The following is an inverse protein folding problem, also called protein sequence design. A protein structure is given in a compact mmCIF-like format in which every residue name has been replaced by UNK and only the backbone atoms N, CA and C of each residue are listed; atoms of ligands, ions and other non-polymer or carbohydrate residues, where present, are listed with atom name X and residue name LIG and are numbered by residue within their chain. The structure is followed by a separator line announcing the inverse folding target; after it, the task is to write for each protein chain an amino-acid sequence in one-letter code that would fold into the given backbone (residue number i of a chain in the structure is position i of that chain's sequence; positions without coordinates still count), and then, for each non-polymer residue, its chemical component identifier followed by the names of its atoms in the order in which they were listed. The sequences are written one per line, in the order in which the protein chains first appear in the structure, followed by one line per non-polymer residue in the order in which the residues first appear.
data_IF_440919631430
#
_entry.id   IF_440919631430
#
_cell.length_a   1.000
_cell.length_b   1.000
_cell.length_c   1.000
_cell.angle_alpha   90.00
_cell.angle_beta   90.00
_cell.angle_gamma   90.00
#
_symmetry.space_group_name_H-M   'P 1'
#
loop_
_entity.id
_entity.type
_entity.pdbx_description
1 polymer ?
#
# COMPACT_ATOMS: atom_id res chain seq x y z
N UNK A 1 -15.85 12.84 1.38
CA UNK A 1 -14.81 12.85 1.90
C UNK A 1 -13.57 11.42 1.96
N UNK A 2 -12.17 12.53 0.82
CA UNK A 2 -11.28 11.74 0.96
C UNK A 2 -9.84 11.53 1.74
N UNK A 3 -9.49 10.62 2.32
CA UNK A 3 -8.55 10.19 3.45
C UNK A 3 -7.52 9.64 2.63
N UNK A 4 -5.94 10.10 2.36
CA UNK A 4 -5.56 9.66 1.77
C UNK A 4 -4.46 9.43 3.34
N UNK A 5 -4.44 8.39 3.27
CA UNK A 5 -3.16 8.07 4.54
C UNK A 5 -2.11 7.00 3.64
N UNK A 6 -0.71 7.44 3.98
CA UNK A 6 0.17 7.07 2.64
C UNK A 6 -0.10 5.67 1.51
N UNK A 7 -0.65 5.06 2.28
CA UNK A 7 -0.97 3.91 1.21
C UNK A 7 -2.62 3.58 1.39
N UNK A 8 -3.71 3.81 1.81
CA UNK A 8 -4.94 4.01 1.49
C UNK A 8 -5.53 4.85 1.34
N UNK A 9 -6.15 4.56 0.01
CA UNK A 9 -7.42 5.51 -0.91
C UNK A 9 -8.56 5.42 -0.35
N UNK A 10 -9.68 5.90 0.65
CA UNK A 10 -10.97 6.07 0.73
C UNK A 10 -12.14 7.01 -0.16
N UNK A 11 -12.78 6.33 -0.60
CA UNK A 11 -13.95 6.98 -1.80
C UNK A 11 -15.41 6.80 -1.32
N UNK A 12 -15.95 7.92 -0.82
CA UNK A 12 -17.13 8.18 -0.12
C UNK A 12 -18.19 8.23 -1.43
N UNK A 13 -18.93 7.59 -1.50
CA UNK A 13 -20.32 7.69 -2.50
C UNK A 13 -21.47 7.90 -2.41
N UNK A 14 -22.30 8.55 -2.83
CA UNK A 14 -23.75 8.48 -2.46
C UNK A 14 -24.45 7.36 -2.18
N UNK A 15 -26.16 7.28 -2.29
CA UNK A 15 -26.98 6.47 -2.68
C UNK A 15 -27.31 6.22 -4.27
N UNK A 16 -26.44 7.36 -5.13
CA UNK A 16 -26.97 6.66 -6.70
C UNK A 16 -25.29 5.97 -6.96
N UNK A 17 -24.68 5.72 -6.22
CA UNK A 17 -23.00 5.54 -6.41
C UNK A 17 -22.42 6.25 -6.59
N UNK A 18 -22.36 8.02 -6.69
CA UNK A 18 -22.07 8.89 -6.99
C UNK A 18 -20.95 9.59 -6.17
N UNK A 19 -19.77 10.15 -6.81
CA UNK A 19 -19.04 11.14 -6.03
C UNK A 19 -19.28 11.84 -5.15
N UNK A 20 -19.18 11.81 -3.40
CA UNK A 20 -19.71 12.77 -2.73
C UNK A 20 -18.03 13.47 -2.58
N UNK A 21 -17.66 14.63 -3.39
CA UNK A 21 -16.77 15.51 -3.20
C UNK A 21 -16.68 16.62 -2.49
N UNK A 22 -15.95 16.44 -1.25
CA UNK A 22 -15.66 16.93 -0.23
C UNK A 22 -14.37 17.41 -0.44
N UNK A 23 -14.37 18.30 -1.21
CA UNK A 23 -12.57 19.38 -1.12
C UNK A 23 -12.51 19.76 0.16
N UNK A 24 -11.16 19.25 1.35
CA UNK A 24 -11.09 19.63 2.28
C UNK A 24 -10.70 21.20 1.63
N UNK A 25 -10.91 22.49 2.44
CA UNK A 25 -10.38 23.65 2.02
C UNK A 25 -8.89 23.76 2.25
N UNK A 26 -8.17 23.90 1.00
CA UNK A 26 -6.94 24.01 1.04
C UNK A 26 -5.77 22.75 0.39
N UNK A 27 -6.16 22.04 0.16
CA UNK A 27 -4.94 20.95 -0.44
C UNK A 27 -5.09 20.79 -1.75
N UNK A 28 -4.32 22.09 -2.58
CA UNK A 28 -3.63 21.98 -3.76
C UNK A 28 -2.42 21.46 -3.79
N UNK A 29 -2.05 20.02 -3.77
CA UNK A 29 -0.48 19.08 -4.12
C UNK A 29 -1.09 18.04 -3.35
N UNK A 30 -0.79 17.21 -4.33
CA UNK A 30 -0.16 16.00 -4.03
C UNK A 30 -0.07 14.79 -5.29
N UNK A 31 0.95 14.02 -5.77
CA UNK A 31 1.78 13.81 -6.79
C UNK A 31 1.10 12.13 -6.90
N UNK A 32 -0.20 11.80 -6.67
CA UNK A 32 -1.13 11.03 -7.43
C UNK A 32 -1.61 11.40 -8.72
N UNK A 33 -1.49 11.45 -9.99
CA UNK A 33 -2.77 11.64 -10.71
C UNK A 33 -4.23 10.75 -10.63
N UNK A 34 -5.03 11.08 -9.30
CA UNK A 34 -5.96 10.60 -9.47
C UNK A 34 -6.94 11.49 -10.33
N UNK A 35 -7.48 10.90 -11.62
CA UNK A 35 -8.13 12.01 -12.81
C UNK A 35 -9.53 11.40 -12.24
N UNK A 36 -10.47 12.04 -10.97
CA UNK A 36 -11.73 11.91 -11.22
C UNK A 36 -12.04 12.55 -12.93
N UNK A 37 -12.86 11.77 -13.72
CA UNK A 37 -13.47 12.58 -14.64
C UNK A 37 -14.92 11.56 -14.57
N UNK A 38 -15.46 12.40 -14.87
CA UNK A 38 -17.38 12.38 -14.59
C UNK A 38 -17.63 11.03 -14.82
N UNK A 39 -17.75 10.06 -13.48
CA UNK A 39 -18.39 8.64 -13.27
C UNK A 39 -16.93 7.44 -13.83
N UNK A 40 -15.75 7.71 -13.61
CA UNK A 40 -14.59 7.23 -13.78
C UNK A 40 -13.15 7.25 -12.66
N UNK A 41 -13.05 6.66 -12.18
CA UNK A 41 -11.86 6.57 -11.24
C UNK A 41 -10.37 5.82 -11.87
N UNK A 42 -9.70 6.68 -12.11
CA UNK A 42 -7.82 6.17 -12.21
C UNK A 42 -7.00 6.48 -11.16
N UNK A 43 -6.47 5.82 -10.94
CA UNK A 43 -5.12 5.98 -10.28
C UNK A 43 -3.98 5.69 -11.24
N UNK A 44 -4.09 5.50 -12.34
CA UNK A 44 -3.20 5.01 -12.96
C UNK A 44 -2.47 3.53 -13.48
N UNK A 45 -2.99 2.46 -12.81
CA UNK A 45 -2.76 1.54 -12.76
C UNK A 45 -4.19 0.29 -13.23
N UNK A 46 -3.94 0.42 -14.30
CA UNK A 46 -4.94 -0.22 -15.07
C UNK A 46 -5.85 -1.47 -14.70
N UNK A 47 -5.10 -2.59 -13.79
CA UNK A 47 -5.50 -3.62 -13.36
C UNK A 47 -6.46 -3.14 -11.96
N UNK A 48 -5.72 -2.33 -10.95
CA UNK A 48 -6.60 -1.78 -10.14
C UNK A 48 -8.12 -0.50 -10.62
N UNK A 49 -7.76 -0.25 -11.11
CA UNK A 49 -8.88 0.94 -12.04
C UNK A 49 -9.92 -0.06 -12.23
N UNK A 50 -9.50 -0.94 -13.14
CA UNK A 50 -10.49 -2.56 -13.56
C UNK A 50 -11.29 -2.43 -12.52
N UNK A 51 -11.14 -3.14 -11.41
CA UNK A 51 -11.53 -3.13 -10.07
C UNK A 51 -12.07 -2.32 -9.78
N UNK A 52 -12.11 -1.19 -9.22
CA UNK A 52 -12.54 0.18 -8.71
C UNK A 52 -13.58 0.38 -9.61
N UNK A 53 -13.81 0.50 -11.09
CA UNK A 53 -14.56 0.37 -11.59
C UNK A 53 -15.73 -0.68 -11.56
N UNK A 54 -15.17 -2.09 -11.23
CA UNK A 54 -16.01 -2.96 -10.99
C UNK A 54 -16.64 -2.62 -9.74
N UNK A 55 -15.86 -2.24 -8.58
CA UNK A 55 -17.27 -1.95 -7.14
C UNK A 55 -17.87 -0.55 -7.55
N UNK A 56 -17.42 0.27 -8.05
CA UNK A 56 -18.52 1.05 -8.47
C UNK A 56 -19.50 1.13 -9.21
N UNK A 57 -19.42 0.18 -10.23
CA UNK A 57 -20.54 -0.17 -11.11
C UNK A 57 -21.61 -1.03 -9.83
N UNK A 58 -21.08 -1.88 -8.69
CA UNK A 58 -22.10 -2.28 -8.48
C UNK A 58 -22.92 -1.79 -7.22
N UNK A 59 -21.97 -0.25 -6.55
CA UNK A 59 -22.90 0.45 -6.03
C UNK A 59 -23.92 0.91 -6.44
N UNK A 60 -23.66 1.58 -8.02
CA UNK A 60 -24.65 1.99 -8.32
C UNK A 60 -25.82 1.41 -8.52
N UNK A 61 -25.63 -0.43 -9.04
CA UNK A 61 -26.85 -1.15 -9.42
C UNK A 61 -27.66 -1.42 -7.72
N UNK A 62 -27.04 -0.86 -6.76
CA UNK A 62 -27.42 -1.71 -5.36
C UNK A 62 -28.65 -0.42 -4.78
N UNK A 63 -28.76 0.29 -5.86
CA UNK A 63 -29.80 1.74 -5.96
C UNK A 63 -30.84 1.91 -4.44
N UNK A 64 -29.83 1.84 -3.37
CA UNK A 64 -30.17 1.92 -2.01
C UNK A 64 -30.89 1.08 -1.57
N UNK A 65 -31.34 0.08 -2.08
CA UNK A 65 -31.65 -1.59 -1.46
C UNK A 65 -30.11 -1.92 -0.42
N UNK A 66 -30.85 -2.33 0.55
CA UNK A 66 -29.64 -3.06 1.47
C UNK A 66 -29.62 -4.64 1.21
N UNK A 67 -30.62 -4.82 -0.10
CA UNK A 67 -30.28 -6.64 -0.18
C UNK A 67 -29.22 -7.11 -1.13
N UNK A 68 -28.58 -5.70 -2.07
CA UNK A 68 -28.01 -6.02 -3.67
C UNK A 68 -26.66 -6.37 -2.29
N UNK A 69 -26.03 -7.14 -2.97
CA UNK A 69 -24.92 -7.54 -2.61
C UNK A 69 -23.20 -7.06 -3.49
N UNK A 70 -22.69 -6.24 -2.01
CA UNK A 70 -21.54 -5.76 -2.63
C UNK A 70 -20.54 -6.75 -3.46
N UNK A 71 -19.81 -6.88 -4.40
CA UNK A 71 -18.83 -7.79 -4.59
C UNK A 71 -18.07 -8.13 -3.18
N UNK A 72 -17.39 -9.45 -3.57
CA UNK A 72 -16.78 -9.54 -2.22
C UNK A 72 -14.75 -8.92 -2.68
N UNK A 73 -14.13 -8.58 -1.28
CA UNK A 73 -12.92 -7.56 -1.55
C UNK A 73 -11.84 -8.29 -2.58
N UNK A 74 -11.28 -7.81 -3.73
CA UNK A 74 -10.07 -8.16 -4.37
C UNK A 74 -9.06 -7.89 -4.31
N UNK A 75 -7.87 -8.40 -4.86
CA UNK A 75 -6.53 -8.44 -4.68
C UNK A 75 -6.10 -8.08 -6.07
N UNK A 76 -5.79 -6.51 -6.63
CA UNK A 76 -5.44 -6.15 -7.53
C UNK A 76 -3.76 -6.02 -7.56
N UNK A 77 -2.85 -6.15 -8.83
CA UNK A 77 -1.51 -6.14 -8.81
C UNK A 77 -1.25 -4.81 -9.93
N UNK A 78 -0.25 -3.45 -9.12
CA UNK A 78 0.16 -2.72 -9.73
C UNK A 78 1.27 -3.00 -11.21
N UNK A 79 1.51 -2.26 -11.90
CA UNK A 79 2.85 -2.34 -13.15
C UNK A 79 4.07 -2.58 -12.28
N UNK A 80 4.08 -2.18 -11.31
CA UNK A 80 5.27 -2.61 -10.05
C UNK A 80 5.50 -3.44 -9.38
N UNK A 81 4.39 -3.87 -9.44
CA UNK A 81 4.40 -5.55 -8.89
C UNK A 81 4.07 -5.20 -7.21
N UNK A 82 3.21 -4.35 -6.56
CA UNK A 82 2.43 -4.00 -5.26
C UNK A 82 1.06 -4.89 -5.60
N UNK A 83 0.62 -5.33 -4.26
CA UNK A 83 -0.63 -5.46 -4.23
C UNK A 83 -1.41 -4.90 -3.68
N UNK A 84 -2.63 -4.45 -4.24
CA UNK A 84 -3.59 -3.81 -3.87
C UNK A 84 -4.93 -4.09 -3.49
N UNK A 85 -5.54 -4.33 -2.31
CA UNK A 85 -6.56 -4.86 -2.39
C UNK A 85 -7.80 -4.18 -2.42
N UNK A 86 -8.84 -3.83 -3.14
CA UNK A 86 -9.72 -3.12 -3.47
C UNK A 86 -11.04 -3.69 -2.82
N UNK A 87 -12.10 -2.99 -2.19
CA UNK A 87 -13.50 -3.38 -1.32
C UNK A 87 -14.04 -2.70 -1.22
N UNK A 88 -15.71 -2.56 -2.00
CA UNK A 88 -16.79 -1.49 -1.27
C UNK A 88 -17.90 -1.97 0.35
N UNK A 89 -17.80 -1.28 0.76
CA UNK A 89 -18.74 -1.14 1.99
C UNK A 89 -20.05 -0.61 1.77
N UNK A 90 -21.06 -0.59 2.75
CA UNK A 90 -22.01 0.13 2.83
C UNK A 90 -21.58 0.79 4.60
N UNK A 91 -21.94 2.20 3.97
CA UNK A 91 -21.50 2.74 4.92
C UNK A 91 -22.75 2.90 5.94
N UNK A 92 -22.91 2.74 7.26
CA UNK A 92 -23.56 2.87 8.17
C UNK A 92 -24.52 4.93 7.70
N UNK A 93 -26.08 4.80 7.87
CA UNK A 93 -26.72 5.69 8.24
C UNK A 93 -26.07 7.62 8.31
N UNK A 94 -25.66 7.27 10.20
CA UNK A 94 -25.51 7.93 10.97
C UNK A 94 -23.75 8.20 10.75
N UNK A 95 -23.12 7.67 10.38
CA UNK A 95 -21.54 7.94 9.49
C UNK A 95 -21.47 8.69 7.99
N UNK A 96 -22.45 8.00 7.30
CA UNK A 96 -22.89 9.08 5.74
C UNK A 96 -23.27 10.12 6.44
N UNK A 97 -24.44 10.70 7.38
CA UNK A 97 -24.84 11.97 7.57
C UNK A 97 -23.59 12.54 7.85
N UNK A 98 -22.92 12.25 8.19
CA UNK A 98 -21.05 13.29 8.35
C UNK A 98 -20.20 13.76 7.52
N UNK A 99 -20.24 12.61 6.27
CA UNK A 99 -19.94 12.87 4.82
C UNK A 99 -20.93 12.86 4.09
N UNK A 100 -21.76 13.88 4.21
CA UNK A 100 -22.64 14.74 3.02
C UNK A 100 -23.61 13.77 2.33
N UNK A 101 -24.22 12.67 3.26
CA UNK A 101 -25.14 11.72 2.85
C UNK A 101 -24.46 10.21 2.38
N UNK A 102 -22.82 10.37 2.16
CA UNK A 102 -22.12 8.70 1.59
C UNK A 102 -23.05 7.60 1.97
N UNK A 103 -23.64 6.60 1.06
CA UNK A 103 -24.23 5.38 2.04
C UNK A 103 -23.08 4.19 1.08
N UNK A 104 -22.11 4.18 0.29
CA UNK A 104 -21.25 3.39 0.47
C UNK A 104 -19.81 4.19 0.40
N UNK A 105 -18.37 3.13 0.57
CA UNK A 105 -17.21 3.60 0.62
C UNK A 105 -16.90 2.73 -0.31
N UNK A 106 -15.65 3.20 -0.88
CA UNK A 106 -14.33 2.15 -1.76
C UNK A 106 -13.29 2.48 -1.25
N UNK A 107 -12.65 1.36 -0.60
CA UNK A 107 -11.27 1.67 0.29
C UNK A 107 -10.57 0.70 -0.96
N UNK A 108 -9.14 1.64 -0.86
CA UNK A 108 -7.91 0.90 -1.71
C UNK A 108 -6.98 0.96 -1.21
N UNK A 109 -6.14 -0.08 -0.59
CA UNK A 109 -5.33 -0.13 -0.19
C UNK A 109 -3.85 -1.26 0.16
N UNK A 110 -2.47 -0.70 0.10
CA UNK A 110 -1.82 -1.57 -0.47
C UNK A 110 -1.61 -2.62 0.84
N UNK A 111 -1.68 -4.52 0.12
CA UNK A 111 -1.56 -5.41 1.38
C UNK A 111 -0.09 -6.35 1.09
N UNK A 112 0.88 -6.12 2.16
CA UNK A 112 2.01 -7.07 2.16
C UNK A 112 1.89 -8.21 1.64
N UNK A 113 2.76 -8.12 0.21
CA UNK A 113 2.60 -9.66 -0.54
C UNK A 113 4.23 -9.67 -0.61
N UNK A 114 4.09 -11.27 -0.47
CA UNK A 114 6.12 -11.32 -0.73
C UNK A 114 6.63 -11.24 -1.74
N UNK A 115 6.02 -10.70 -3.13
CA UNK A 115 6.51 -10.51 -3.80
C UNK A 115 6.88 -8.65 -4.13
N UNK A 116 6.29 -8.08 -2.82
CA UNK A 116 6.68 -6.69 -2.75
C UNK A 116 6.80 -6.75 -1.18
N UNK A 117 7.23 -7.56 -0.57
CA UNK A 117 8.16 -7.21 0.56
C UNK A 117 9.62 -6.15 0.76
N UNK A 118 9.64 -5.31 1.66
CA UNK A 118 10.90 -4.69 2.07
C UNK A 118 12.48 -5.72 1.46
N UNK A 119 12.25 -7.13 1.82
CA UNK A 119 12.77 -7.96 1.43
C UNK A 119 13.27 -8.48 0.06
N UNK A 120 11.98 -8.90 -0.66
CA UNK A 120 11.63 -9.22 -1.93
C UNK A 120 12.47 -7.73 -2.60
N UNK A 121 12.01 -6.62 -2.50
CA UNK A 121 12.86 -5.37 -3.10
C UNK A 121 14.27 -5.00 -2.71
N UNK A 122 14.89 -5.53 -1.69
CA UNK A 122 16.16 -5.38 -1.65
C UNK A 122 16.73 -6.47 -2.64
N UNK A 123 16.31 -7.36 -2.31
CA UNK A 123 17.23 -8.69 -3.51
C UNK A 123 17.23 -7.98 -4.76
N UNK A 124 15.90 -7.43 -5.09
CA UNK A 124 15.84 -7.16 -6.99
C UNK A 124 16.69 -5.64 -6.71
N UNK A 125 16.46 -5.04 -5.85
CA UNK A 125 17.16 -3.59 -6.10
C UNK A 125 18.77 -3.71 -6.01
N UNK A 126 18.92 -4.67 -5.29
CA UNK A 126 20.44 -4.70 -4.62
C UNK A 126 21.34 -5.97 -4.80
N UNK A 127 20.49 -6.55 -5.48
CA UNK A 127 21.14 -7.97 -5.70
C UNK A 127 21.37 -9.12 -4.23
N UNK A 128 20.92 -8.57 -3.70
CA UNK A 128 21.45 -9.02 -1.95
C UNK A 128 20.79 -10.49 -2.30
N UNK A 129 21.23 -11.60 -1.39
CA UNK A 129 20.40 -13.37 -1.69
C UNK A 129 19.23 -13.05 -0.45
N UNK A 130 18.54 -14.06 -0.38
CA UNK A 130 17.66 -14.75 0.65
C UNK A 130 17.96 -13.82 1.48
N UNK A 131 19.28 -14.96 2.31
CA UNK A 131 20.30 -14.05 3.67
C UNK A 131 20.45 -13.37 4.06
N UNK A 132 21.22 -12.48 3.20
CA UNK A 132 21.23 -10.95 3.37
C UNK A 132 20.43 -10.14 3.37
N UNK A 133 19.17 -10.50 2.25
CA UNK A 133 17.70 -9.73 3.13
C UNK A 133 17.23 -10.02 3.87
N UNK A 134 17.40 -10.86 4.59
CA UNK A 134 16.93 -10.96 6.07
C UNK A 134 17.63 -10.47 6.95
N UNK A 135 19.18 -10.87 7.07
CA UNK A 135 19.77 -9.96 7.95
C UNK A 135 20.01 -8.60 7.85
N UNK A 136 19.87 -7.79 6.55
CA UNK A 136 19.27 -6.10 6.11
C UNK A 136 18.10 -6.02 7.10
N UNK A 137 17.24 -6.54 6.44
CA UNK A 137 15.45 -6.67 7.48
C UNK A 137 15.71 -6.33 9.05
N UNK A 138 16.52 -7.14 9.08
CA UNK A 138 16.88 -7.60 10.86
C UNK A 138 17.31 -5.99 11.34
N UNK A 139 17.94 -5.32 10.55
CA UNK A 139 19.11 -4.33 11.39
C UNK A 139 17.96 -3.06 10.52
N UNK A 140 17.50 -2.94 9.50
CA UNK A 140 16.16 -1.69 9.06
C UNK A 140 15.38 -1.92 10.34
N UNK A 141 14.98 -3.20 10.90
CA UNK A 141 13.97 -3.26 12.22
C UNK A 141 14.76 -2.84 13.57
N UNK A 142 15.88 -1.87 13.29
CA UNK A 142 16.61 -1.58 14.48
C UNK A 142 17.24 -2.55 15.35
N UNK A 143 17.44 -3.79 15.28
CA UNK A 143 18.19 -4.70 15.91
C UNK A 143 19.92 -4.39 15.43
N UNK A 144 20.82 -5.06 16.63
CA UNK A 144 21.76 -4.94 16.53
C UNK A 144 22.72 -5.98 15.40
N UNK A 145 23.50 -6.11 14.68
CA UNK A 145 24.25 -7.20 14.39
C UNK A 145 24.29 -8.40 15.51
N UNK A 146 24.57 -8.31 17.19
CA UNK A 146 24.44 -9.37 17.61
C UNK A 146 23.41 -9.82 17.27
N UNK A 147 21.97 -9.30 18.00
CA UNK A 147 20.43 -9.88 17.81
C UNK A 147 20.17 -10.52 16.32
N UNK A 148 20.44 -9.60 15.33
CA UNK A 148 20.31 -10.34 14.03
C UNK A 148 21.05 -11.27 13.57
N UNK A 149 22.57 -11.81 14.51
CA UNK A 149 22.55 -13.06 14.41
C UNK A 149 22.17 -13.90 15.07
N UNK A 150 21.83 -13.44 16.34
CA UNK A 150 21.35 -14.76 17.12
C UNK A 150 19.47 -14.81 16.89
N UNK A 151 19.15 -14.45 16.04
CA UNK A 151 17.65 -14.48 15.44
C UNK A 151 17.42 -15.20 13.99
N UNK A 152 18.74 -15.28 13.65
CA UNK A 152 19.20 -16.65 12.26
C UNK A 152 19.84 -17.23 12.80
N UNK A 153 20.06 -17.60 13.87
CA UNK A 153 21.08 -18.58 14.29
C UNK A 153 22.14 -18.56 13.72
N UNK A 154 22.88 -18.03 13.47
CA UNK A 154 24.25 -17.88 13.46
C UNK A 154 25.68 -17.10 13.96
N UNK A 155 26.52 -17.45 13.82
CA UNK A 155 27.53 -16.51 14.46
C UNK A 155 27.67 -15.18 14.34
N UNK A 156 28.24 -14.21 15.49
CA UNK A 156 28.43 -12.83 15.14
C UNK A 156 29.29 -12.85 13.79
N UNK A 157 30.23 -13.67 13.74
CA UNK A 157 31.50 -13.49 12.99
C UNK A 157 30.66 -13.42 11.44
N UNK A 158 29.94 -14.46 11.46
CA UNK A 158 28.98 -14.66 9.68
C UNK A 158 27.71 -13.34 9.74
N UNK A 159 27.56 -13.05 10.97
CA UNK A 159 27.03 -11.68 10.71
C UNK A 159 27.73 -10.55 9.93
N UNK A 160 28.77 -10.54 10.72
CA UNK A 160 29.86 -9.12 10.29
C UNK A 160 30.09 -10.18 8.52
N UNK A 161 30.10 -10.77 8.43
CA UNK A 161 30.64 -11.36 6.87
C UNK A 161 29.40 -10.73 6.31
N UNK A 162 28.23 -10.70 6.13
CA UNK A 162 26.80 -10.73 5.50
C UNK A 162 26.90 -9.13 5.41
N UNK A 163 27.10 -8.71 6.70
CA UNK A 163 27.18 -7.05 6.89
C UNK A 163 28.38 -6.72 5.72
N UNK A 164 29.11 -7.10 5.69
CA UNK A 164 30.34 -6.48 4.92
C UNK A 164 29.87 -7.15 2.98
N UNK A 165 29.05 -8.09 2.74
CA UNK A 165 28.43 -8.32 1.53
C UNK A 165 27.77 -7.41 0.79
N UNK A 166 26.59 -6.81 2.00
CA UNK A 166 25.85 -6.21 1.69
C UNK A 166 25.98 -4.77 1.74
N UNK A 167 27.39 -4.17 2.59
CA UNK A 167 27.69 -2.94 2.58
C UNK A 167 28.39 -2.62 0.85
N UNK A 168 29.05 -4.13 0.25
CA UNK A 168 29.76 -3.77 -0.96
C UNK A 168 28.51 -3.66 -2.20
N UNK A 169 27.32 -4.44 -1.78
CA UNK A 169 26.21 -4.65 -2.99
C UNK A 169 25.38 -3.04 -3.10
N UNK A 170 25.13 -2.41 -1.73
CA UNK A 170 24.50 -1.48 -1.54
C UNK A 170 24.95 -0.10 -1.56
N UNK A 171 26.70 -0.08 -1.87
CA UNK A 171 27.55 1.16 -2.11
C UNK A 171 27.25 2.21 -0.84
N UNK A 172 27.33 1.22 0.31
CA UNK A 172 27.40 1.69 1.73
C UNK A 172 28.56 1.53 2.20
N UNK A 173 28.84 2.47 3.32
CA UNK A 173 30.21 2.23 4.17
C UNK A 173 29.36 1.88 6.15
N UNK A 174 28.70 2.48 6.47
CA UNK A 174 28.55 2.62 7.38
C UNK A 174 26.95 1.93 7.57
N UNK A 175 26.38 1.15 9.05
CA UNK A 175 25.13 1.00 9.37
C UNK A 175 24.78 1.43 9.39
N UNK A 176 24.60 2.76 10.03
CA UNK A 176 23.60 3.94 10.09
C UNK A 176 23.61 4.80 8.40
N UNK A 177 24.22 4.57 7.49
CA UNK A 177 24.02 4.66 6.32
C UNK A 177 23.06 3.87 5.69
N UNK A 178 23.56 2.72 5.84
CA UNK A 178 22.63 0.98 5.16
C UNK A 178 21.03 1.47 5.69
N UNK A 179 21.21 1.87 7.11
CA UNK A 179 19.48 1.50 7.63
C UNK A 179 18.93 2.88 7.22
N UNK A 180 19.62 3.64 6.67
CA UNK A 180 18.88 4.98 6.39
C UNK A 180 18.28 4.76 4.45
N UNK A 181 19.42 3.93 4.21
CA UNK A 181 18.96 3.99 2.64
C UNK A 181 17.76 3.18 2.29
N UNK A 182 17.95 1.75 3.40
CA UNK A 182 16.49 0.70 3.39
C UNK A 182 15.38 1.19 4.20
N UNK A 183 15.51 2.40 4.25
CA UNK A 183 14.02 2.94 5.22
C UNK A 183 13.52 4.31 3.70
N UNK A 184 14.68 4.76 3.41
CA UNK A 184 14.24 5.26 2.38
C UNK A 184 13.10 5.03 1.35
N UNK A 185 13.75 3.28 0.89
CA UNK A 185 12.92 2.84 0.05
C UNK A 185 11.33 2.15 0.46
N UNK A 186 11.53 2.38 1.75
CA UNK A 186 9.87 2.29 1.87
C UNK A 186 8.78 3.84 1.42
N UNK A 187 9.47 4.61 0.98
CA UNK A 187 8.44 5.54 0.91
C UNK A 187 7.83 5.67 -0.53
#
# INVERSE_FOLDING_TARGET
MFFQEKHNLMIALDSDGEFISIDPPGHRDSSAKLRIACHKITIGQRQVDEKINTMLRACRKSNGDNQSLLPPPVIAKTKDGRSMLVEAMHLPRDLGALIGGARFMISVREVSSPRNSRKSRMRRVYGLTTTEADFADLLACGKSVREASELLAISVWTGRSHLRSIFQKTDTHRQGELIALLNQEEI
#
